data_IF_967590306187
#
_entry.id   IF_967590306187
#
_cell.length_a   1.000
_cell.length_b   1.000
_cell.length_c   1.000
_cell.angle_alpha   90.00
_cell.angle_beta   90.00
_cell.angle_gamma   90.00
#
_symmetry.space_group_name_H-M   'P 1'
#
loop_
_entity.id
_entity.type
_entity.pdbx_description
1 polymer ?
#
# COMPACT_ATOMS: atom_id res chain seq x y z
N UNK A 1 28.21 1.06 50.57
CA UNK A 1 29.04 -0.13 50.44
C UNK A 1 29.05 -1.58 51.79
N UNK A 2 28.36 -2.52 50.74
CA UNK A 2 28.41 -4.08 51.54
C UNK A 2 28.98 -4.64 50.19
N UNK A 3 29.91 -5.07 49.37
CA UNK A 3 30.30 -6.33 48.73
C UNK A 3 29.65 -7.66 49.32
N UNK A 4 29.62 -8.91 48.70
CA UNK A 4 28.95 -9.86 49.43
C UNK A 4 28.47 -11.15 48.46
N UNK A 5 29.50 -11.13 47.68
CA UNK A 5 29.70 -12.59 46.70
C UNK A 5 29.01 -13.95 47.16
N UNK A 6 29.03 -14.56 46.26
CA UNK A 6 28.87 -16.18 45.71
C UNK A 6 27.90 -17.02 45.58
N UNK A 7 27.87 -17.57 44.89
CA UNK A 7 27.83 -19.03 44.21
C UNK A 7 27.13 -19.69 42.97
N UNK A 8 28.27 -20.37 42.70
CA UNK A 8 28.58 -21.36 40.93
C UNK A 8 27.38 -22.45 41.92
N UNK A 9 26.76 -23.10 40.81
CA UNK A 9 26.47 -24.22 41.06
C UNK A 9 26.50 -24.67 39.53
N UNK A 10 26.99 -25.67 39.15
CA UNK A 10 27.26 -26.50 38.25
C UNK A 10 26.33 -28.23 38.94
N UNK A 11 26.12 -28.83 37.96
CA UNK A 11 25.68 -29.93 38.49
C UNK A 11 25.35 -30.21 37.00
N UNK A 12 26.24 -31.78 36.61
CA UNK A 12 26.25 -32.50 35.34
C UNK A 12 25.30 -33.52 36.30
N UNK A 13 24.37 -34.64 35.05
CA UNK A 13 23.73 -35.74 35.74
C UNK A 13 24.24 -36.63 34.42
N UNK A 14 24.99 -37.30 34.21
CA UNK A 14 25.20 -38.68 33.56
C UNK A 14 24.29 -39.46 33.74
N UNK A 15 23.25 -40.67 32.61
CA UNK A 15 22.88 -41.70 32.93
C UNK A 15 21.64 -41.79 32.65
N UNK A 16 21.23 -43.08 31.87
CA UNK A 16 21.96 -44.13 31.56
C UNK A 16 20.64 -44.82 30.14
N UNK A 17 21.50 -45.61 29.10
CA UNK A 17 20.78 -46.32 28.22
C UNK A 17 20.08 -47.73 28.64
N UNK A 18 18.75 -47.72 28.13
CA UNK A 18 17.91 -48.76 28.24
C UNK A 18 17.57 -49.25 27.05
N UNK A 19 17.36 -50.57 26.29
CA UNK A 19 17.40 -51.14 25.17
C UNK A 19 16.84 -52.15 25.86
N UNK A 20 15.13 -52.20 24.95
CA UNK A 20 14.28 -53.32 25.33
C UNK A 20 13.98 -53.38 23.98
N UNK A 21 14.16 -54.85 23.06
CA UNK A 21 13.68 -55.49 22.25
C UNK A 21 12.49 -55.82 22.77
N UNK A 22 11.00 -56.15 22.10
CA UNK A 22 10.36 -57.09 21.35
C UNK A 22 9.24 -57.11 20.88
N UNK A 23 8.96 -57.25 20.10
CA UNK A 23 7.75 -57.72 18.98
C UNK A 23 6.55 -57.69 18.76
N UNK A 24 6.16 -56.57 18.26
CA UNK A 24 4.50 -56.21 18.23
C UNK A 24 3.92 -55.89 16.95
N UNK A 25 3.65 -57.48 16.22
CA UNK A 25 2.44 -57.78 14.89
C UNK A 25 1.87 -56.94 14.58
N UNK A 26 2.41 -55.87 13.77
CA UNK A 26 1.02 -54.43 12.92
C UNK A 26 1.38 -54.84 11.27
N UNK A 27 1.23 -55.56 10.59
CA UNK A 27 1.00 -55.15 9.12
C UNK A 27 -0.39 -54.04 8.87
N UNK A 28 -0.16 -53.05 8.87
CA UNK A 28 -0.97 -51.80 8.00
C UNK A 28 0.03 -51.25 6.98
N UNK A 29 0.06 -51.46 6.29
CA UNK A 29 0.22 -50.85 4.41
C UNK A 29 -0.49 -49.31 4.45
N UNK A 30 0.18 -48.38 5.57
CA UNK A 30 0.91 -47.11 4.76
C UNK A 30 1.77 -46.76 3.64
N UNK A 31 1.27 -46.78 2.78
CA UNK A 31 2.09 -45.87 1.76
C UNK A 31 2.45 -44.72 2.41
N UNK A 32 4.13 -44.78 1.22
CA UNK A 32 5.09 -43.88 2.03
C UNK A 32 4.33 -42.64 1.30
N UNK A 33 3.47 -41.55 2.50
CA UNK A 33 3.61 -40.45 1.63
C UNK A 33 5.18 -39.93 1.04
N UNK A 34 4.79 -39.90 -0.40
CA UNK A 34 6.51 -39.10 -0.79
C UNK A 34 5.77 -37.53 -0.34
N UNK A 35 6.86 -36.76 0.40
CA UNK A 35 7.06 -36.01 1.09
C UNK A 35 7.46 -35.63 -0.55
N UNK A 36 6.56 -34.29 -1.01
CA UNK A 36 7.27 -33.49 -1.98
C UNK A 36 8.44 -33.46 -2.13
N UNK A 37 9.03 -33.16 -3.43
CA UNK A 37 10.45 -32.92 -3.50
C UNK A 37 11.10 -31.43 -3.13
N UNK A 38 10.89 -30.95 -1.62
CA UNK A 38 11.10 -30.11 -1.44
C UNK A 38 11.63 -30.12 0.19
N UNK A 39 13.38 -30.01 0.01
CA UNK A 39 14.10 -30.04 0.99
C UNK A 39 13.38 -28.84 1.83
N UNK A 40 13.63 -28.98 3.16
CA UNK A 40 13.06 -27.72 4.10
C UNK A 40 14.35 -26.85 3.99
N UNK A 41 13.33 -25.73 3.60
CA UNK A 41 13.68 -24.22 3.48
C UNK A 41 14.07 -23.87 4.80
N UNK A 42 15.89 -23.28 4.95
CA UNK A 42 15.72 -22.13 5.93
C UNK A 42 15.25 -21.01 6.18
N UNK A 43 15.29 -20.42 6.92
CA UNK A 43 14.51 -18.89 7.62
C UNK A 43 14.94 -18.05 6.05
N UNK A 44 16.43 -18.05 6.36
CA UNK A 44 17.28 -16.80 5.15
C UNK A 44 16.25 -17.04 3.53
N UNK A 45 16.63 -18.45 3.54
CA UNK A 45 16.09 -19.02 2.12
C UNK A 45 14.40 -18.37 1.52
N UNK A 46 13.44 -18.50 2.69
CA UNK A 46 12.27 -18.36 3.06
C UNK A 46 12.05 -16.81 3.04
N UNK A 47 12.46 -16.20 3.70
CA UNK A 47 12.83 -14.72 3.32
C UNK A 47 13.31 -13.91 2.22
N UNK A 48 14.57 -14.81 1.65
CA UNK A 48 14.37 -14.51 0.24
C UNK A 48 13.37 -14.21 -0.99
N UNK A 49 12.99 -15.51 -1.03
CA UNK A 49 11.88 -16.14 -1.71
C UNK A 49 10.60 -15.19 -1.87
N UNK A 50 10.24 -14.58 -0.67
CA UNK A 50 9.17 -13.88 -0.28
C UNK A 50 9.50 -12.42 -0.59
N UNK A 51 10.34 -11.93 -0.71
CA UNK A 51 11.12 -10.58 -0.84
C UNK A 51 10.90 -10.63 -2.30
N UNK A 52 11.65 -11.25 -2.69
CA UNK A 52 11.68 -11.46 -4.38
C UNK A 52 10.17 -11.94 -5.11
N UNK A 53 9.34 -12.55 -4.50
CA UNK A 53 8.07 -12.29 -4.98
C UNK A 53 7.37 -11.04 -4.68
N UNK A 54 7.20 -10.65 -3.26
CA UNK A 54 7.05 -9.02 -3.32
C UNK A 54 7.41 -8.14 -4.17
N UNK A 55 8.62 -8.38 -5.11
CA UNK A 55 9.11 -7.24 -5.63
C UNK A 55 8.58 -7.26 -7.20
N UNK A 56 8.99 -8.75 -7.76
CA UNK A 56 7.74 -9.18 -8.63
C UNK A 56 6.46 -8.78 -8.59
N UNK A 57 5.46 -8.75 -7.95
CA UNK A 57 4.14 -8.17 -7.63
C UNK A 57 3.89 -7.18 -7.13
N UNK A 58 5.31 -6.30 -7.05
CA UNK A 58 5.03 -4.85 -6.48
C UNK A 58 4.51 -3.72 -8.11
N UNK A 59 5.03 -4.54 -8.94
CA UNK A 59 4.98 -3.66 -10.50
C UNK A 59 3.36 -4.52 -11.48
N UNK A 60 2.97 -5.49 -10.54
CA UNK A 60 1.98 -6.13 -11.02
C UNK A 60 -0.10 -5.14 -10.02
N UNK A 61 1.04 -4.45 -8.93
CA UNK A 61 -0.41 -4.08 -8.37
C UNK A 61 -0.84 -2.61 -8.97
N UNK A 62 -2.46 -2.76 -9.63
CA UNK A 62 -2.52 -2.06 -10.25
C UNK A 62 -3.55 -1.36 -9.71
N UNK A 63 -3.06 -0.15 -8.71
CA UNK A 63 -3.66 0.71 -8.50
C UNK A 63 -5.03 1.28 -9.30
N UNK A 64 -5.93 0.88 -9.45
CA UNK A 64 -7.54 1.14 -10.33
C UNK A 64 -7.74 2.42 -9.19
N UNK A 65 -7.73 3.54 -10.47
CA UNK A 65 -8.73 4.87 -9.71
C UNK A 65 -9.79 4.71 -9.10
N UNK A 66 -9.46 5.39 -7.87
CA UNK A 66 -11.09 5.85 -6.92
C UNK A 66 -11.35 7.20 -7.11
N UNK A 67 -12.77 7.34 -6.25
CA UNK A 67 -13.22 8.45 -6.32
C UNK A 67 -13.71 9.16 -7.49
N UNK A 68 -14.18 9.16 -8.34
CA UNK A 68 -14.31 9.75 -9.48
C UNK A 68 -15.52 10.58 -9.97
N UNK A 69 -15.03 11.95 -10.29
CA UNK A 69 -15.85 12.92 -10.46
C UNK A 69 -15.64 13.81 -12.12
N UNK A 70 -16.64 13.95 -12.32
CA UNK A 70 -16.52 14.54 -13.79
C UNK A 70 -16.97 15.59 -14.15
N UNK A 71 -15.80 16.91 -14.86
CA UNK A 71 -16.72 18.25 -14.79
C UNK A 71 -16.45 18.56 -16.46
N UNK A 72 -17.34 19.20 -16.64
CA UNK A 72 -17.20 19.78 -18.10
C UNK A 72 -16.82 20.83 -17.83
N UNK A 73 -15.72 21.60 -18.94
CA UNK A 73 -15.02 22.40 -19.11
C UNK A 73 -15.90 23.79 -19.92
N UNK A 74 -15.60 24.51 -20.18
CA UNK A 74 -16.34 25.77 -21.03
C UNK A 74 -16.10 25.37 -22.47
N UNK A 75 -14.93 24.93 -22.69
CA UNK A 75 -14.72 24.45 -23.92
C UNK A 75 -14.48 23.15 -24.67
N UNK A 76 -15.59 22.35 -24.04
CA UNK A 76 -16.39 21.36 -24.12
C UNK A 76 -15.83 20.25 -23.88
N UNK A 77 -14.83 20.10 -23.11
CA UNK A 77 -13.71 19.30 -22.51
C UNK A 77 -14.71 18.60 -21.36
N UNK A 78 -14.48 17.25 -21.02
CA UNK A 78 -14.63 16.93 -19.71
C UNK A 78 -13.16 16.35 -18.83
N UNK A 79 -13.13 17.10 -17.84
CA UNK A 79 -11.80 16.91 -17.18
C UNK A 79 -12.58 15.81 -16.18
N UNK A 80 -11.50 14.63 -15.91
CA UNK A 80 -11.98 13.89 -14.73
C UNK A 80 -10.96 13.65 -13.81
N UNK A 81 -11.48 13.63 -12.76
CA UNK A 81 -10.65 14.09 -11.16
C UNK A 81 -10.57 12.73 -10.56
N UNK A 82 -10.14 12.03 -9.90
CA UNK A 82 -9.25 10.62 -9.49
C UNK A 82 -8.39 10.52 -8.41
N UNK A 83 -8.68 9.76 -7.47
CA UNK A 83 -7.46 9.43 -6.77
C UNK A 83 -6.39 8.55 -7.33
N UNK A 84 -5.31 8.47 -7.31
CA UNK A 84 -4.82 7.24 -7.69
C UNK A 84 -2.97 7.11 -7.09
N UNK A 85 -2.47 5.74 -7.46
CA UNK A 85 -0.94 5.91 -6.83
C UNK A 85 0.28 5.89 -7.97
N UNK A 86 0.95 6.86 -8.22
CA UNK A 86 1.86 6.93 -8.84
C UNK A 86 2.71 5.97 -9.68
N UNK A 87 2.79 5.25 -11.00
CA UNK A 87 3.68 4.33 -10.62
C UNK A 87 5.12 3.54 -10.04
N UNK A 88 5.39 5.14 -9.36
CA UNK A 88 6.86 5.66 -8.94
C UNK A 88 6.59 5.69 -7.19
N UNK A 89 5.15 5.66 -7.17
CA UNK A 89 4.83 6.72 -5.73
C UNK A 89 4.54 5.44 -4.96
N UNK A 90 4.19 6.08 -3.63
CA UNK A 90 3.88 5.08 -2.51
C UNK A 90 2.59 5.75 -1.73
N UNK A 91 2.44 6.90 -2.54
CA UNK A 91 0.80 7.58 -1.95
C UNK A 91 -0.26 7.80 -2.74
N UNK A 92 -1.16 7.50 -2.42
CA UNK A 92 -2.28 8.01 -3.29
C UNK A 92 -2.76 9.84 -3.59
N UNK A 93 -2.55 10.08 -4.67
CA UNK A 93 -2.66 11.79 -4.83
C UNK A 93 -3.77 11.77 -5.39
N UNK A 94 -4.32 13.60 -5.45
CA UNK A 94 -5.16 13.66 -6.31
C UNK A 94 -5.14 13.78 -8.15
N UNK A 95 -5.43 13.56 -8.94
CA UNK A 95 -5.07 13.57 -10.31
C UNK A 95 -6.22 13.64 -11.14
N UNK A 96 -6.09 14.60 -12.25
CA UNK A 96 -7.11 14.58 -13.40
C UNK A 96 -6.71 14.13 -14.37
N UNK A 97 -7.51 13.81 -15.55
CA UNK A 97 -7.51 13.39 -17.06
C UNK A 97 -8.26 14.33 -18.38
N UNK A 98 -8.09 14.98 -18.61
CA UNK A 98 -8.86 15.66 -20.46
C UNK A 98 -9.20 14.37 -20.91
N UNK A 99 -10.72 14.61 -21.13
CA UNK A 99 -11.27 13.65 -22.44
C UNK A 99 -11.36 14.78 -23.66
N UNK A 100 -11.00 14.76 -24.75
CA UNK A 100 -11.42 15.61 -25.87
C UNK A 100 -12.78 15.92 -25.97
N UNK A 101 -13.24 16.94 -26.41
CA UNK A 101 -14.77 16.57 -26.62
C UNK A 101 -14.60 15.60 -28.18
N UNK A 102 -16.13 15.53 -28.39
CA UNK A 102 -16.80 14.35 -29.15
C UNK A 102 -16.09 14.75 -31.15
N UNK A 103 -15.94 15.98 -31.33
CA UNK A 103 -15.59 16.30 -32.32
C UNK A 103 -14.21 16.05 -32.60
N UNK A 104 -13.16 15.83 -31.85
CA UNK A 104 -12.07 15.75 -32.08
C UNK A 104 -11.16 14.30 -31.79
N UNK A 105 -12.24 13.01 -31.71
CA UNK A 105 -12.16 12.22 -31.54
C UNK A 105 -11.53 11.00 -32.62
N UNK A 106 -10.19 11.35 -32.52
CA UNK A 106 -9.41 10.13 -33.37
C UNK A 106 -9.91 8.64 -32.69
N UNK A 107 -10.04 7.87 -33.93
CA UNK A 107 -10.55 6.30 -34.19
C UNK A 107 -9.59 5.45 -33.05
N UNK A 108 -8.65 6.24 -32.81
CA UNK A 108 -7.14 5.41 -31.76
C UNK A 108 -7.31 4.88 -31.09
N UNK A 109 -6.91 3.71 -30.52
CA UNK A 109 -6.90 3.76 -28.84
C UNK A 109 -6.69 4.77 -27.88
N UNK A 110 -6.86 5.91 -27.48
CA UNK A 110 -6.35 6.88 -26.77
C UNK A 110 -6.59 6.86 -25.36
N UNK A 111 -4.73 6.47 -24.80
CA UNK A 111 -4.28 6.74 -23.30
C UNK A 111 -4.49 8.13 -22.79
N UNK A 112 -5.71 8.18 -22.06
CA UNK A 112 -5.61 9.27 -21.16
C UNK A 112 -3.92 10.05 -20.88
N UNK A 113 -3.83 11.15 -20.62
CA UNK A 113 -2.95 11.76 -19.81
C UNK A 113 -3.16 12.01 -18.57
N UNK A 114 -2.83 10.98 -17.62
CA UNK A 114 -2.87 11.47 -16.02
C UNK A 114 -2.29 12.84 -15.58
N UNK A 115 -3.02 13.39 -14.91
CA UNK A 115 -1.82 15.24 -14.42
C UNK A 115 -1.98 15.02 -13.20
N UNK A 116 -1.06 15.71 -12.07
CA UNK A 116 -1.56 15.84 -10.43
C UNK A 116 -2.22 16.72 -10.86
N UNK A 117 -3.05 17.34 -9.67
CA UNK A 117 -3.48 18.33 -9.12
C UNK A 117 -2.56 19.24 -8.38
N UNK A 118 -1.80 18.60 -7.42
CA UNK A 118 -1.27 18.96 -6.66
C UNK A 118 0.47 18.80 -7.36
N UNK A 119 1.49 20.09 -7.32
CA UNK A 119 2.45 20.10 -7.29
C UNK A 119 3.57 19.18 -6.57
N UNK A 120 4.74 18.34 -7.20
CA UNK A 120 5.51 17.72 -5.85
C UNK A 120 6.47 18.62 -5.09
N UNK A 121 6.27 20.24 -4.87
CA UNK A 121 6.93 20.65 -4.07
C UNK A 121 5.90 20.58 -2.91
N UNK A 122 4.83 20.22 -2.50
CA UNK A 122 3.80 20.37 -1.53
C UNK A 122 4.32 20.34 -0.67
N UNK A 123 4.82 21.27 0.55
CA UNK A 123 6.06 20.31 1.37
C UNK A 123 5.45 19.97 2.30
N UNK A 124 4.43 18.79 2.35
CA UNK A 124 4.04 18.04 3.85
C UNK A 124 3.26 16.88 3.53
N UNK A 125 3.17 16.36 2.44
CA UNK A 125 2.75 14.74 2.11
C UNK A 125 3.29 13.63 2.72
N UNK A 126 4.69 14.19 2.41
CA UNK A 126 5.51 13.31 2.89
C UNK A 126 6.04 13.84 4.03
N UNK A 127 5.59 13.81 5.48
CA UNK A 127 5.40 13.86 6.75
C UNK A 127 5.49 12.27 7.18
N UNK A 128 6.99 11.91 6.97
CA UNK A 128 7.47 10.90 7.74
C UNK A 128 6.71 10.51 8.89
N UNK A 129 5.74 9.96 8.99
CA UNK A 129 5.86 8.59 10.52
C UNK A 129 4.80 9.75 12.05
N UNK A 130 3.51 10.37 11.57
CA UNK A 130 2.93 10.65 12.70
C UNK A 130 1.29 11.30 12.21
N UNK A 131 0.91 9.81 12.16
CA UNK A 131 -0.62 9.71 11.91
C UNK A 131 -1.30 10.64 13.40
N UNK A 132 -2.38 11.43 13.56
CA UNK A 132 -2.84 11.30 14.59
C UNK A 132 -3.61 10.25 14.87
N UNK A 133 -3.83 10.18 16.45
CA UNK A 133 -4.63 9.25 17.11
C UNK A 133 -6.06 8.59 16.14
N UNK A 134 -6.76 9.97 15.81
CA UNK A 134 -8.01 9.89 15.86
C UNK A 134 -7.84 9.76 13.73
N UNK A 135 -6.89 10.35 13.07
CA UNK A 135 -6.62 9.70 11.61
C UNK A 135 -6.29 8.09 11.45
N UNK A 136 -5.26 7.77 12.45
CA UNK A 136 -5.15 6.31 12.46
C UNK A 136 -6.21 5.64 12.80
N UNK A 137 -7.32 5.70 13.54
CA UNK A 137 -8.51 4.73 14.20
C UNK A 137 -9.53 5.35 12.92
N UNK A 138 -9.84 5.70 12.03
CA UNK A 138 -10.05 6.38 11.35
C UNK A 138 -10.17 5.57 9.69
N UNK A 139 -8.36 5.61 9.64
CA UNK A 139 -7.72 4.55 8.39
C UNK A 139 -8.09 2.84 8.78
N UNK A 140 -8.04 2.28 10.17
CA UNK A 140 -8.39 1.19 10.34
C UNK A 140 -9.71 1.34 10.37
N UNK A 141 -10.85 1.83 10.79
CA UNK A 141 -12.20 1.20 10.51
C UNK A 141 -12.51 1.34 9.27
N UNK A 142 -12.19 2.58 8.13
CA UNK A 142 -12.37 2.56 6.49
C UNK A 142 -11.39 1.35 5.70
N UNK A 143 -10.44 0.49 6.62
CA UNK A 143 -9.72 -0.10 6.03
C UNK A 143 -8.73 -0.20 4.73
N UNK A 144 -8.65 1.34 5.10
CA UNK A 144 -7.60 2.21 3.96
C UNK A 144 -6.06 2.36 4.34
N UNK A 145 -5.71 1.38 3.44
CA UNK A 145 -4.20 0.57 3.60
C UNK A 145 -3.01 1.51 2.85
N UNK A 146 -3.94 2.27 2.26
CA UNK A 146 -2.93 3.49 1.37
C UNK A 146 -2.71 4.37 2.38
N UNK A 147 -1.32 5.15 2.02
CA UNK A 147 -0.95 6.30 2.24
C UNK A 147 -1.55 7.17 1.67
N UNK A 148 -1.79 8.45 2.18
CA UNK A 148 -1.80 10.31 1.44
C UNK A 148 -3.42 10.09 1.26
N UNK A 149 -4.10 10.93 -0.04
CA UNK A 149 -5.26 11.46 -0.22
C UNK A 149 -6.31 10.35 -0.15
N UNK A 150 -7.19 10.49 0.63
CA UNK A 150 -8.28 9.27 0.41
C UNK A 150 -9.46 9.83 0.37
N UNK A 151 -10.03 11.42 0.48
CA UNK A 151 -11.03 11.56 -0.50
C UNK A 151 -10.81 13.27 -0.72
N UNK A 152 -11.65 13.44 -1.42
CA UNK A 152 -12.09 15.03 -1.64
C UNK A 152 -13.41 15.42 -2.16
N UNK A 153 -13.73 16.30 -2.61
CA UNK A 153 -15.13 17.30 -2.57
C UNK A 153 -14.64 18.36 -3.56
N UNK A 154 -15.68 17.94 -4.46
CA UNK A 154 -15.49 19.13 -5.88
C UNK A 154 -16.60 19.69 -5.92
N UNK A 155 -16.41 21.09 -5.90
CA UNK A 155 -17.75 22.24 -6.56
C UNK A 155 -17.87 22.13 -7.29
N UNK A 156 -18.81 21.85 -8.63
CA UNK A 156 -18.77 21.68 -10.11
C UNK A 156 -18.60 23.11 -10.86
N UNK A 157 -19.51 24.32 -10.51
CA UNK A 157 -19.44 25.36 -10.97
C UNK A 157 -18.20 26.45 -10.56
N UNK A 158 -18.14 26.21 -9.55
CA UNK A 158 -16.76 26.87 -9.03
C UNK A 158 -15.45 26.58 -9.43
N UNK A 159 -15.44 24.77 -9.96
CA UNK A 159 -14.35 24.25 -9.63
C UNK A 159 -13.10 24.15 -8.67
N UNK A 160 -13.85 24.13 -7.63
CA UNK A 160 -13.13 23.97 -5.93
C UNK A 160 -12.73 23.29 -5.79
N UNK A 161 -12.17 22.91 -5.77
CA UNK A 161 -11.22 20.95 -4.75
C UNK A 161 -10.76 21.01 -3.27
N UNK A 162 -11.44 20.31 -2.51
CA UNK A 162 -11.47 20.51 -0.96
C UNK A 162 -10.79 18.90 -0.82
N UNK A 163 -9.42 18.78 -0.02
CA UNK A 163 -9.27 17.15 0.60
C UNK A 163 -8.28 17.75 1.58
N UNK A 164 -8.27 16.88 2.54
CA UNK A 164 -7.29 16.73 3.63
C UNK A 164 -5.97 15.81 3.09
N UNK A 165 -5.17 16.35 3.69
CA UNK A 165 -3.96 16.01 3.73
C UNK A 165 -2.83 16.25 4.65
N UNK A 166 -1.97 15.58 5.46
CA UNK A 166 -1.08 15.64 6.47
C UNK A 166 -1.56 16.63 7.48
N UNK A 167 -2.91 16.01 7.96
CA UNK A 167 -3.37 16.76 8.88
C UNK A 167 -3.78 18.08 9.13
N UNK A 168 -3.68 18.49 7.46
CA UNK A 168 -4.75 19.84 7.11
C UNK A 168 -5.54 19.74 5.91
N UNK A 169 -6.36 21.11 5.70
CA UNK A 169 -7.10 20.78 4.79
C UNK A 169 -6.86 21.91 3.60
N UNK A 170 -6.55 21.45 2.72
CA UNK A 170 -5.88 22.03 1.42
C UNK A 170 -7.57 22.51 0.61
N UNK A 171 -6.96 23.72 -0.11
CA UNK A 171 -8.16 23.71 -1.59
C UNK A 171 -7.29 24.13 -2.62
N UNK A 172 -7.94 23.48 -4.03
CA UNK A 172 -7.33 24.00 -4.95
C UNK A 172 -8.78 24.57 -5.95
N UNK A 173 -8.17 25.08 -7.29
CA UNK A 173 -8.76 25.71 -7.86
C UNK A 173 -8.23 25.59 -9.06
N UNK A 174 -9.50 25.07 -10.16
CA UNK A 174 -9.64 24.47 -11.30
C UNK A 174 -9.86 25.60 -12.34
N UNK A 175 -9.50 26.13 -13.32
CA UNK A 175 -10.17 26.84 -13.90
C UNK A 175 -10.31 26.38 -15.92
N UNK A 176 -10.06 25.07 -15.49
CA UNK A 176 -9.61 24.94 -16.91
C UNK A 176 -8.99 24.66 -17.89
N UNK A 177 -7.86 25.54 -17.79
CA UNK A 177 -6.43 25.01 -18.10
C UNK A 177 -5.76 25.34 -16.96
N UNK A 178 -5.92 25.40 -15.82
CA UNK A 178 -4.79 25.38 -14.76
C UNK A 178 -5.43 25.10 -13.28
N UNK A 179 -4.66 24.27 -12.72
CA UNK A 179 -5.18 23.84 -11.05
C UNK A 179 -4.17 24.51 -10.46
N UNK A 180 -4.87 25.41 -9.72
CA UNK A 180 -3.96 25.81 -8.55
C UNK A 180 -3.99 25.59 -7.04
N UNK A 181 -3.36 25.05 -6.05
CA UNK A 181 -3.35 24.85 -4.88
C UNK A 181 -3.11 25.91 -3.53
N UNK A 182 -3.83 25.81 -2.56
CA UNK A 182 -3.66 26.71 -1.40
C UNK A 182 -3.73 26.06 -0.57
N UNK A 183 -3.39 26.36 0.72
CA UNK A 183 -3.38 26.09 2.05
C UNK A 183 -5.05 26.91 2.47
N UNK A 184 -5.93 26.41 3.20
CA UNK A 184 -7.17 26.42 3.67
C UNK A 184 -6.88 27.82 5.08
#
# INVERSE_FOLDING_TARGET
MDDGSTSSNESSSSGETKKEDESGLGRGGGEPHKSAPGGKKSWAELREIVNELRRNLSSLSTMVPTSISFRKLADGRTRIFFLSTPANGWETTLLYADVPSEDDVHPSRQTLQWQPVIESNFQSISLGSRYSREEQLMLERKRLATFGITSYELHQESGKLVFPAASTLYQCFDTGYTVSCALT
#
